data_IF_082955426008
#
_entry.id   IF_082955426008
#
_cell.length_a   1.000
_cell.length_b   1.000
_cell.length_c   1.000
_cell.angle_alpha   90.00
_cell.angle_beta   90.00
_cell.angle_gamma   90.00
#
_symmetry.space_group_name_H-M   'P 1'
#
loop_
_entity.id
_entity.type
_entity.pdbx_description
1 polymer ?
#
# COMPACT_ATOMS: atom_id res chain seq x y z
N UNK A 1 -0.50 -24.09 47.51
CA UNK A 1 -0.21 -24.61 45.91
C UNK A 1 -1.26 -24.13 45.36
N UNK A 2 -0.68 -23.21 44.99
CA UNK A 2 -1.91 -22.65 43.40
C UNK A 2 -1.50 -22.88 42.01
N UNK A 3 -2.28 -23.33 41.10
CA UNK A 3 -1.72 -23.49 40.16
C UNK A 3 -1.50 -21.89 39.40
N UNK A 4 -0.82 -21.89 38.58
CA UNK A 4 -0.58 -20.93 37.63
C UNK A 4 -1.57 -21.41 36.33
N UNK A 5 -2.36 -20.61 36.34
CA UNK A 5 -3.33 -20.62 34.98
C UNK A 5 -2.93 -20.45 33.91
N UNK A 6 -2.75 -21.89 33.54
CA UNK A 6 -1.97 -21.57 32.27
C UNK A 6 -2.79 -20.26 30.84
N UNK A 7 -2.03 -19.38 30.49
CA UNK A 7 -2.26 -19.08 29.23
C UNK A 7 -2.56 -19.57 28.05
N UNK A 8 -3.54 -20.12 27.29
CA UNK A 8 -4.05 -20.61 26.31
C UNK A 8 -3.41 -19.57 25.20
N UNK A 9 -1.87 -20.37 24.84
CA UNK A 9 -1.22 -19.17 23.99
C UNK A 9 -2.18 -19.99 22.59
N UNK A 10 -2.21 -18.03 21.56
CA UNK A 10 -3.29 -18.17 20.87
C UNK A 10 -2.19 -18.92 19.87
N UNK A 11 -2.58 -20.38 19.14
CA UNK A 11 -2.25 -20.58 18.40
C UNK A 11 -2.12 -19.80 17.17
N UNK A 12 -0.67 -19.17 16.31
CA UNK A 12 -0.80 -18.18 15.53
C UNK A 12 -0.61 -18.83 14.68
N UNK A 13 -1.99 -18.79 13.26
CA UNK A 13 -1.84 -19.31 12.24
C UNK A 13 -1.02 -18.57 10.99
N UNK A 14 -0.54 -19.80 10.13
CA UNK A 14 0.65 -19.86 9.39
C UNK A 14 0.17 -19.03 8.25
N UNK A 15 -0.11 -17.45 7.98
CA UNK A 15 -0.83 -17.18 6.30
C UNK A 15 0.18 -17.95 5.66
N UNK A 16 -0.37 -17.78 4.09
CA UNK A 16 0.32 -18.15 3.27
C UNK A 16 0.95 -16.67 2.59
N UNK A 17 0.38 -15.57 2.84
CA UNK A 17 0.84 -14.04 2.12
C UNK A 17 0.68 -13.20 3.39
N UNK A 18 1.79 -12.48 3.54
CA UNK A 18 1.30 -11.14 3.99
C UNK A 18 1.42 -9.97 3.39
N UNK A 19 0.19 -9.06 3.23
CA UNK A 19 0.09 -7.87 2.28
C UNK A 19 -0.13 -6.71 3.07
N UNK A 20 0.72 -6.04 2.53
CA UNK A 20 1.07 -4.68 2.73
C UNK A 20 -0.38 -3.74 2.71
N UNK A 21 -1.25 -3.72 3.69
CA UNK A 21 -2.32 -2.97 3.33
C UNK A 21 -2.51 -1.66 3.93
N UNK A 22 -2.97 -0.73 3.05
CA UNK A 22 -3.15 0.64 3.63
C UNK A 22 -4.73 1.35 3.67
N UNK A 23 -5.47 0.66 3.21
CA UNK A 23 -6.80 0.89 3.28
C UNK A 23 -6.96 1.94 1.58
N UNK A 24 -6.29 1.55 1.21
CA UNK A 24 -6.29 2.08 -0.07
C UNK A 24 -6.88 1.08 -1.72
N UNK A 25 -6.75 1.93 -2.62
CA UNK A 25 -7.70 0.82 -3.49
C UNK A 25 -6.74 0.13 -4.16
N UNK A 26 -5.36 0.27 -4.62
CA UNK A 26 -3.93 -1.04 -4.74
C UNK A 26 -4.27 -1.75 -3.89
N UNK A 27 -3.55 -1.26 -2.32
CA UNK A 27 -3.81 -2.77 -1.56
C UNK A 27 -4.71 -3.67 -1.29
N UNK A 28 -6.03 -2.79 -1.61
CA UNK A 28 -7.52 -3.46 -0.94
C UNK A 28 -7.17 -4.64 -2.49
N UNK A 29 -7.14 -4.06 -3.82
CA UNK A 29 -6.84 -5.24 -4.86
C UNK A 29 -5.97 -6.66 -4.27
N UNK A 30 -4.69 -5.99 -3.62
CA UNK A 30 -3.51 -6.49 -3.49
C UNK A 30 -4.25 -8.00 -2.25
N UNK A 31 -5.04 -7.15 -1.47
CA UNK A 31 -5.55 -8.52 -0.46
C UNK A 31 -6.53 -9.67 -1.09
N UNK A 32 -7.61 -9.02 -1.62
CA UNK A 32 -7.72 -9.86 -2.20
C UNK A 32 -7.59 -10.57 -3.62
N UNK A 33 -6.45 -10.66 -4.51
CA UNK A 33 -5.91 -11.45 -5.04
C UNK A 33 -4.99 -12.29 -3.84
N UNK A 34 -4.57 -11.60 -3.30
CA UNK A 34 -3.67 -12.60 -2.17
C UNK A 34 -4.68 -14.22 -1.56
N UNK A 35 -6.46 -13.43 -1.24
CA UNK A 35 -6.97 -14.37 -0.66
C UNK A 35 -7.46 -15.11 -1.40
N UNK A 36 -7.11 -14.95 -2.92
CA UNK A 36 -7.92 -16.17 -3.64
C UNK A 36 -7.67 -17.37 -4.04
N UNK A 37 -8.18 -18.45 -3.59
CA UNK A 37 -7.68 -19.70 -3.33
C UNK A 37 -6.98 -19.92 -2.09
N UNK A 38 -6.46 -19.22 -1.21
CA UNK A 38 -5.89 -19.50 -0.11
C UNK A 38 -6.15 -20.33 0.69
N UNK A 39 -5.85 -21.19 1.42
CA UNK A 39 -6.19 -22.24 2.28
C UNK A 39 -6.73 -21.72 3.56
N UNK A 40 -5.47 -20.34 3.98
CA UNK A 40 -6.13 -19.01 4.96
C UNK A 40 -6.17 -17.77 4.60
N UNK A 41 -6.43 -16.57 5.72
CA UNK A 41 -6.54 -15.85 4.98
C UNK A 41 -4.86 -14.77 5.19
N UNK A 42 -4.48 -14.30 4.40
CA UNK A 42 -3.28 -13.57 4.26
C UNK A 42 -3.78 -12.58 5.80
N UNK A 43 -2.19 -12.37 6.28
CA UNK A 43 -1.92 -11.28 6.84
C UNK A 43 -2.07 -10.14 6.52
N UNK A 44 -2.93 -9.13 7.01
CA UNK A 44 -2.95 -7.53 6.33
C UNK A 44 -1.60 -6.88 7.63
N UNK A 45 -0.89 -6.52 7.02
CA UNK A 45 0.20 -5.54 7.67
C UNK A 45 -0.22 -3.88 7.63
N UNK A 46 -0.35 -2.83 8.51
CA UNK A 46 -0.83 -1.70 7.85
C UNK A 46 0.29 -0.76 9.03
N UNK A 47 0.61 0.34 8.05
CA UNK A 47 1.86 0.84 8.80
C UNK A 47 0.88 2.10 9.07
N UNK A 48 0.86 2.36 10.87
CA UNK A 48 0.80 3.83 11.32
C UNK A 48 2.17 4.70 11.61
N UNK A 49 2.42 5.35 10.09
CA UNK A 49 3.78 6.18 10.08
C UNK A 49 3.94 7.54 10.40
N UNK A 50 2.81 8.23 11.10
CA UNK A 50 2.49 9.74 10.73
C UNK A 50 1.97 10.12 9.89
N UNK A 51 1.11 9.30 9.10
CA UNK A 51 0.62 10.05 8.35
C UNK A 51 -0.42 10.86 8.54
N UNK A 52 -0.79 11.69 7.61
CA UNK A 52 -2.12 13.31 8.31
C UNK A 52 -3.06 12.70 8.51
N UNK A 53 -3.82 11.34 8.59
CA UNK A 53 -5.05 10.94 8.36
C UNK A 53 -4.65 9.67 8.51
N UNK A 54 -6.09 9.45 9.83
CA UNK A 54 -5.49 7.69 10.60
C UNK A 54 -7.28 6.91 9.65
N UNK A 55 -7.80 7.92 9.11
CA UNK A 55 -9.07 7.20 7.94
C UNK A 55 -8.27 6.14 7.28
N UNK A 56 -7.32 5.99 6.96
CA UNK A 56 -6.68 4.73 6.05
C UNK A 56 -6.57 4.03 6.63
N UNK A 57 -5.98 4.04 8.34
CA UNK A 57 -5.98 2.70 9.07
C UNK A 57 -7.16 2.14 9.19
N UNK A 58 -8.24 2.96 9.79
CA UNK A 58 -9.82 2.20 9.99
C UNK A 58 -10.23 1.59 8.75
N UNK A 59 -9.98 2.58 7.78
CA UNK A 59 -10.15 1.50 6.42
C UNK A 59 -9.55 -0.10 5.83
N UNK A 60 -7.84 0.04 6.01
CA UNK A 60 -7.95 -1.17 6.20
C UNK A 60 -7.84 -2.17 7.24
N UNK A 61 -8.48 -1.92 8.32
CA UNK A 61 -8.88 -2.40 9.51
C UNK A 61 -10.61 -3.37 9.02
N UNK A 62 -11.20 -2.29 8.36
CA UNK A 62 -12.35 -2.71 7.70
C UNK A 62 -12.00 -4.03 6.33
N UNK A 63 -11.02 -3.66 5.59
CA UNK A 63 -10.99 -4.22 4.29
C UNK A 63 -10.24 -5.83 4.72
N UNK A 64 -9.77 -5.83 6.04
CA UNK A 64 -9.07 -7.01 6.50
C UNK A 64 -10.01 -8.11 7.06
N UNK A 65 -11.18 -7.07 7.99
CA UNK A 65 -12.32 -7.81 8.52
C UNK A 65 -12.88 -8.54 7.49
N UNK A 66 -13.44 -7.79 5.87
CA UNK A 66 -13.69 -8.58 5.09
C UNK A 66 -13.50 -10.18 4.82
N UNK A 67 -12.12 -10.01 5.13
CA UNK A 67 -11.21 -11.08 4.42
C UNK A 67 -11.03 -11.98 5.67
N UNK A 68 -11.22 -11.91 7.16
CA UNK A 68 -11.32 -12.46 8.42
C UNK A 68 -9.86 -12.32 8.86
N UNK A 69 -8.95 -11.36 8.33
CA UNK A 69 -7.50 -11.53 8.22
C UNK A 69 -7.14 -11.14 9.58
N UNK A 70 -5.83 -11.97 9.85
CA UNK A 70 -5.33 -10.72 10.96
C UNK A 70 -4.41 -9.48 10.61
N UNK A 71 -4.96 -8.90 11.45
CA UNK A 71 -4.77 -7.19 11.29
C UNK A 71 -3.59 -6.53 12.46
N UNK A 72 -2.24 -6.77 11.50
CA UNK A 72 -1.28 -6.28 12.32
C UNK A 72 -1.00 -4.86 11.99
N UNK A 73 -0.91 -3.93 12.84
CA UNK A 73 -0.46 -2.61 12.80
C UNK A 73 0.93 -2.36 13.40
N UNK A 74 1.73 -2.02 12.57
CA UNK A 74 3.14 -1.05 12.87
C UNK A 74 3.48 0.05 13.03
N UNK A 75 3.64 0.73 14.35
CA UNK A 75 3.61 2.62 14.14
C UNK A 75 5.35 2.36 14.46
N UNK A 76 5.61 3.31 13.13
CA UNK A 76 6.62 4.10 12.62
C UNK A 76 6.18 5.63 13.08
N UNK A 77 7.65 6.56 13.36
CA UNK A 77 7.53 7.83 13.33
C UNK A 77 8.08 8.87 11.92
N UNK A 78 7.35 8.49 11.02
CA UNK A 78 8.19 9.24 9.54
C UNK A 78 8.49 10.90 10.01
N UNK A 79 7.79 11.26 10.88
CA UNK A 79 8.08 12.78 11.04
C UNK A 79 9.70 13.07 11.59
N UNK A 80 10.16 12.19 11.89
CA UNK A 80 11.99 11.69 12.37
C UNK A 80 12.51 12.91 11.40
N UNK A 81 12.30 12.08 10.05
CA UNK A 81 13.05 12.43 8.73
C UNK A 81 12.56 13.16 8.41
N UNK A 82 11.22 13.56 7.71
CA UNK A 82 10.57 14.45 7.32
C UNK A 82 10.39 14.31 5.48
N UNK A 83 10.42 15.70 4.97
CA UNK A 83 10.92 15.54 3.42
C UNK A 83 9.82 15.25 2.72
N UNK A 84 8.26 14.95 3.35
CA UNK A 84 7.32 14.66 1.98
C UNK A 84 5.88 15.32 3.54
N UNK A 85 5.26 16.23 1.64
CA UNK A 85 3.82 16.54 2.57
C UNK A 85 2.36 15.50 2.82
N UNK A 86 3.17 14.73 3.01
CA UNK A 86 1.78 13.62 3.43
C UNK A 86 2.56 13.19 5.37
N UNK A 87 3.62 13.92 5.85
CA UNK A 87 4.48 13.26 6.92
C UNK A 87 4.74 14.51 7.75
N UNK A 88 4.94 15.88 6.41
CA UNK A 88 4.78 17.07 7.50
C UNK A 88 3.92 18.25 7.24
N UNK A 89 3.06 18.32 8.52
CA UNK A 89 2.05 19.46 7.96
C UNK A 89 2.05 20.84 7.81
N UNK A 90 3.61 21.10 7.67
CA UNK A 90 3.98 22.72 7.58
C UNK A 90 4.15 22.82 5.60
N UNK A 91 4.13 21.46 5.22
CA UNK A 91 4.02 21.55 3.52
C UNK A 91 2.83 21.14 3.02
N UNK A 92 2.30 22.22 2.27
CA UNK A 92 1.22 21.81 1.20
C UNK A 92 0.79 20.74 0.96
N UNK A 93 -0.01 19.71 0.72
CA UNK A 93 -0.23 18.85 -0.33
C UNK A 93 -0.84 19.65 -1.73
N UNK A 94 -0.79 19.75 -2.45
CA UNK A 94 -0.91 20.21 -3.89
C UNK A 94 -2.17 19.66 -4.22
N UNK A 95 -3.07 20.86 -4.89
CA UNK A 95 -3.80 20.51 -5.94
C UNK A 95 -3.58 20.13 -7.56
N UNK A 96 -4.66 19.11 -7.58
CA UNK A 96 -4.89 18.32 -9.27
C UNK A 96 -4.48 19.68 -10.20
N UNK A 97 -3.73 19.85 -11.20
CA UNK A 97 -4.09 20.41 -11.77
C UNK A 97 -4.96 19.75 -13.27
N UNK A 98 -5.78 20.58 -13.73
CA UNK A 98 -6.74 19.80 -14.80
C UNK A 98 -5.68 19.75 -15.85
N UNK A 99 -5.73 18.59 -16.22
CA UNK A 99 -4.87 18.05 -17.29
C UNK A 99 -3.95 17.44 -17.43
N UNK A 100 -3.51 18.39 -15.90
CA UNK A 100 -1.60 17.19 -15.57
C UNK A 100 -1.30 15.73 -15.54
N UNK A 101 -0.72 15.06 -15.99
CA UNK A 101 -0.49 13.69 -15.04
C UNK A 101 -0.26 13.69 -13.71
N UNK A 102 -0.58 12.52 -13.39
CA UNK A 102 -0.50 12.50 -11.66
C UNK A 102 1.16 12.50 -11.94
N UNK A 103 2.07 13.13 -10.75
CA UNK A 103 3.28 13.44 -10.46
C UNK A 103 3.81 14.05 -11.19
N UNK A 104 3.37 14.96 -12.20
CA UNK A 104 3.76 16.59 -12.57
C UNK A 104 3.01 17.85 -11.35
N UNK A 105 3.56 17.70 -10.20
CA UNK A 105 3.31 19.03 -9.19
C UNK A 105 3.68 19.84 -9.69
N UNK A 106 3.30 21.25 -10.65
CA UNK A 106 3.58 22.20 -11.20
C UNK A 106 4.10 23.43 -10.01
N UNK A 107 5.31 23.19 -9.54
CA UNK A 107 6.19 24.30 -9.31
C UNK A 107 7.30 24.99 -9.80
N UNK A 108 7.39 25.79 -10.60
CA UNK A 108 8.77 25.42 -12.19
C UNK A 108 9.99 26.15 -11.31
N UNK A 109 10.97 25.10 -10.67
CA UNK A 109 11.94 25.17 -10.84
C UNK A 109 12.87 23.77 -11.86
N UNK A 110 12.66 24.53 -12.63
CA UNK A 110 13.73 23.83 -14.20
C UNK A 110 14.81 23.51 -13.89
N UNK A 111 15.02 22.11 -13.56
CA UNK A 111 16.86 21.75 -13.20
C UNK A 111 16.43 20.87 -14.80
N UNK A 112 17.26 21.28 -15.47
CA UNK A 112 17.70 20.94 -17.39
C UNK A 112 18.16 19.89 -17.09
N UNK A 113 17.21 18.58 -17.06
CA UNK A 113 17.28 17.15 -17.41
C UNK A 113 16.08 16.21 -17.38
N UNK A 114 16.05 15.62 -18.36
CA UNK A 114 14.61 14.39 -18.63
C UNK A 114 14.07 13.50 -17.24
N UNK A 115 14.09 14.18 -16.39
CA UNK A 115 13.39 13.49 -15.30
C UNK A 115 11.65 14.35 -14.51
N UNK A 116 10.84 14.14 -15.12
CA UNK A 116 9.60 14.43 -14.22
C UNK A 116 9.93 14.60 -13.07
N UNK A 117 9.91 15.27 -12.38
CA UNK A 117 10.52 15.60 -10.69
C UNK A 117 10.05 14.43 -9.61
N UNK A 118 10.56 14.34 -8.18
CA UNK A 118 10.27 13.62 -7.66
C UNK A 118 9.05 14.33 -6.89
N UNK A 119 7.91 14.03 -7.06
CA UNK A 119 6.48 14.61 -6.04
C UNK A 119 6.12 14.56 -4.99
N UNK A 120 6.34 16.00 -4.37
CA UNK A 120 6.59 16.68 -2.85
C UNK A 120 5.63 15.55 -1.93
N UNK A 121 4.55 14.77 -2.52
CA UNK A 121 4.08 13.73 -1.91
C UNK A 121 5.31 12.43 -1.64
N UNK A 122 6.32 12.42 -1.94
CA UNK A 122 6.84 11.05 -1.79
C UNK A 122 7.47 11.39 -0.74
N UNK A 123 7.39 10.18 0.08
CA UNK A 123 7.61 9.66 1.24
C UNK A 123 9.08 9.06 1.48
N UNK A 124 10.39 9.71 2.09
CA UNK A 124 11.28 9.18 1.27
C UNK A 124 11.89 7.88 1.80
N UNK A 125 12.09 6.66 1.62
CA UNK A 125 12.56 5.29 1.48
C UNK A 125 10.98 4.57 2.41
N UNK A 126 9.57 5.10 1.99
CA UNK A 126 8.90 4.48 2.49
C UNK A 126 8.49 3.08 2.15
N UNK A 127 8.24 2.66 1.24
CA UNK A 127 8.26 1.65 0.49
C UNK A 127 9.70 0.08 0.76
N UNK A 128 10.77 0.87 0.76
CA UNK A 128 12.06 0.22 1.57
C UNK A 128 11.53 -0.46 2.92
N UNK A 129 11.47 0.46 3.61
CA UNK A 129 10.74 0.52 5.07
C UNK A 129 10.18 -0.17 5.50
N UNK A 130 8.61 -0.57 4.38
CA UNK A 130 7.52 -0.93 4.55
C UNK A 130 8.23 -2.51 3.96
N UNK A 131 8.80 -2.80 3.14
CA UNK A 131 9.01 -4.08 2.52
C UNK A 131 9.84 -5.19 3.27
N UNK A 132 10.93 -4.29 4.11
CA UNK A 132 12.08 -4.26 5.53
C UNK A 132 11.28 -5.12 6.13
N UNK A 133 10.48 -4.51 6.78
CA UNK A 133 9.24 -5.30 8.02
C UNK A 133 8.88 -6.32 7.86
N UNK A 134 7.90 -6.06 6.54
CA UNK A 134 7.09 -6.82 5.83
C UNK A 134 7.46 -8.50 5.89
N UNK A 135 9.02 -8.39 5.34
CA UNK A 135 9.84 -9.69 5.14
C UNK A 135 10.27 -10.18 6.51
N UNK A 136 10.65 -9.50 7.24
CA UNK A 136 10.78 -10.07 8.76
C UNK A 136 9.16 -10.28 9.28
N UNK A 137 8.00 -9.69 9.15
CA UNK A 137 6.98 -10.37 9.31
C UNK A 137 6.68 -11.51 8.66
N UNK A 138 7.15 -11.93 7.67
CA UNK A 138 6.67 -13.13 6.54
C UNK A 138 7.76 -14.13 7.22
N UNK A 139 9.04 -14.16 7.45
CA UNK A 139 9.79 -14.80 7.84
C UNK A 139 9.38 -15.68 9.26
N UNK A 140 9.22 -14.20 10.63
CA UNK A 140 9.22 -14.81 11.65
C UNK A 140 7.40 -15.51 11.84
N UNK A 141 6.49 -14.99 10.70
CA UNK A 141 4.91 -16.30 10.38
C UNK A 141 5.30 -17.71 9.95
N UNK A 142 5.84 -17.50 9.08
CA UNK A 142 6.61 -18.26 8.04
C UNK A 142 5.68 -18.18 6.88
N UNK A 143 5.52 -17.14 6.45
CA UNK A 143 4.40 -16.25 4.77
C UNK A 143 5.51 -16.90 4.42
N UNK A 144 5.09 -17.44 2.95
CA UNK A 144 5.72 -17.80 1.70
C UNK A 144 5.93 -16.03 0.65
N UNK A 145 4.75 -14.98 1.01
CA UNK A 145 4.89 -13.71 -0.19
C UNK A 145 4.79 -12.80 0.87
N UNK A 146 5.34 -11.82 -0.13
CA UNK A 146 5.32 -10.42 0.71
C UNK A 146 4.02 -9.78 -0.69
N UNK A 147 2.95 -9.14 -0.42
CA UNK A 147 2.54 -8.78 -1.33
C UNK A 147 2.46 -6.81 -1.06
N UNK A 148 2.82 -6.42 -2.42
CA UNK A 148 2.86 -4.79 -2.22
C UNK A 148 1.75 -4.06 -3.59
N UNK A 149 1.20 -3.07 -3.15
CA UNK A 149 0.23 -2.32 -4.03
C UNK A 149 1.06 -1.55 -4.84
N UNK A 150 1.89 -1.51 -5.54
CA UNK A 150 2.55 -0.31 -5.96
C UNK A 150 2.49 -0.32 -7.49
N UNK A 151 2.27 0.55 -7.75
CA UNK A 151 2.12 1.28 -9.24
C UNK A 151 2.86 1.58 -10.18
N UNK A 152 3.46 1.49 -11.31
CA UNK A 152 4.87 2.07 -11.89
C UNK A 152 4.17 3.05 -12.90
N UNK A 153 2.45 2.54 -13.52
CA UNK A 153 2.23 3.15 -14.80
C UNK A 153 1.56 5.05 -14.24
N UNK A 154 1.01 5.03 -13.37
CA UNK A 154 0.05 6.27 -12.56
C UNK A 154 1.12 7.07 -11.58
N UNK A 155 2.27 6.19 -10.74
CA UNK A 155 2.81 7.24 -10.17
C UNK A 155 4.55 6.37 -10.36
N UNK A 156 5.10 7.13 -11.67
CA UNK A 156 5.99 6.90 -12.69
C UNK A 156 7.53 7.88 -11.37
N UNK A 157 6.89 8.91 -10.71
CA UNK A 157 7.99 9.90 -9.87
C UNK A 157 8.15 9.53 -9.31
N UNK A 158 7.45 7.99 -8.47
CA UNK A 158 8.25 7.43 -6.99
C UNK A 158 9.02 6.48 -7.63
N UNK A 159 10.54 6.75 -6.62
CA UNK A 159 11.29 5.31 -7.31
C UNK A 159 11.40 4.40 -7.00
N UNK A 160 10.68 4.23 -5.61
CA UNK A 160 10.31 3.22 -4.82
C UNK A 160 9.11 1.92 -5.51
N UNK A 161 8.23 2.31 -6.08
CA UNK A 161 7.42 1.94 -6.78
C UNK A 161 7.68 1.21 -8.52
N UNK A 162 9.17 1.34 -9.08
CA UNK A 162 9.67 0.87 -10.03
C UNK A 162 10.12 -0.34 -10.12
N UNK A 163 9.78 -1.30 -11.27
CA UNK A 163 9.95 -2.40 -11.33
C UNK A 163 11.32 -3.17 -10.72
N UNK A 164 12.81 -2.07 -10.97
CA UNK A 164 13.87 -2.08 -11.05
C UNK A 164 14.13 -2.32 -9.54
N UNK A 165 13.09 -1.60 -8.41
CA UNK A 165 13.08 -1.58 -7.26
C UNK A 165 12.72 -2.38 -6.41
N UNK A 166 11.50 -2.94 -7.21
CA UNK A 166 10.45 -4.61 -6.43
C UNK A 166 11.87 -5.58 -6.91
N UNK A 167 12.37 -5.72 -7.46
CA UNK A 167 13.00 -7.15 -8.49
C UNK A 167 14.89 -7.04 -7.17
N UNK A 168 15.28 -5.75 -6.89
CA UNK A 168 16.37 -5.35 -5.87
C UNK A 168 16.03 -5.90 -4.36
N UNK A 169 14.66 -5.61 -3.98
CA UNK A 169 14.13 -5.98 -2.79
C UNK A 169 13.91 -7.97 -3.26
N UNK A 170 13.64 -8.06 -3.83
CA UNK A 170 13.36 -9.94 -4.05
C UNK A 170 14.86 -10.20 -4.08
N UNK A 171 15.93 -9.54 -4.47
CA UNK A 171 17.35 -9.83 -4.44
C UNK A 171 17.57 -9.86 -2.67
N UNK A 172 17.10 -8.71 -1.73
CA UNK A 172 17.59 -8.39 -0.55
C UNK A 172 17.13 -9.83 0.00
N UNK A 173 15.73 -10.60 -0.43
CA UNK A 173 14.91 -11.15 0.77
C UNK A 173 16.19 -12.57 0.17
N UNK A 174 16.03 -13.04 -1.08
CA UNK A 174 17.47 -14.10 -1.26
C UNK A 174 18.74 -14.17 -0.13
N UNK A 175 19.00 -12.95 -0.04
CA UNK A 175 20.74 -12.41 0.66
C UNK A 175 20.71 -12.34 2.15
N UNK A 176 19.63 -11.66 2.40
CA UNK A 176 19.43 -10.83 3.77
C UNK A 176 18.37 -11.57 5.00
N UNK A 177 18.05 -12.92 4.41
CA UNK A 177 17.02 -13.59 5.21
C UNK A 177 17.35 -14.99 5.84
N UNK A 178 17.18 -15.57 6.84
CA UNK A 178 17.43 -17.22 6.94
C UNK A 178 16.93 -18.29 5.88
N UNK A 179 15.51 -17.69 5.37
CA UNK A 179 14.88 -18.81 4.43
C UNK A 179 15.41 -18.41 3.17
N UNK A 180 15.75 -17.26 2.88
CA UNK A 180 17.24 -16.85 1.77
C UNK A 180 17.60 -17.64 1.90
N UNK A 181 18.66 -17.81 2.81
CA UNK A 181 20.17 -18.46 2.85
C UNK A 181 19.36 -20.18 2.56
N UNK A 182 18.47 -20.58 3.16
CA UNK A 182 18.50 -21.78 3.18
C UNK A 182 17.33 -22.26 1.51
N UNK A 183 17.46 -21.10 0.58
CA UNK A 183 17.03 -21.63 -0.64
C UNK A 183 15.55 -21.71 -0.79
N UNK A 184 14.95 -20.67 0.04
CA UNK A 184 13.47 -20.62 0.27
C UNK A 184 12.92 -19.29 0.83
N UNK A 185 13.52 -18.19 -0.25
CA UNK A 185 13.10 -16.84 0.04
C UNK A 185 11.62 -16.69 0.39
N UNK A 186 11.39 -15.33 1.03
CA UNK A 186 9.98 -14.98 1.04
C UNK A 186 9.95 -14.33 -0.61
N UNK A 187 8.76 -14.75 -1.63
CA UNK A 187 8.45 -14.07 -2.37
C UNK A 187 7.88 -12.34 -1.99
N UNK A 188 8.56 -11.60 -3.36
CA UNK A 188 7.28 -10.27 -3.13
C UNK A 188 6.76 -9.99 -4.60
N UNK A 189 5.36 -9.84 -4.18
CA UNK A 189 4.45 -10.05 -5.10
C UNK A 189 3.96 -8.37 -5.49
N UNK A 190 4.29 -7.96 -6.54
CA UNK A 190 3.71 -6.76 -7.01
C UNK A 190 2.73 -6.64 -8.16
N UNK A 191 1.47 -7.07 -8.00
CA UNK A 191 0.94 -7.99 -9.40
C UNK A 191 0.40 -6.98 -10.07
N UNK A 192 0.28 -5.05 -9.62
CA UNK A 192 -0.11 -3.72 -10.51
C UNK A 192 1.01 -3.27 -10.84
N UNK A 193 1.98 -3.59 -10.75
CA UNK A 193 3.16 -2.69 -10.95
C UNK A 193 3.10 -1.85 -12.32
N UNK A 194 2.36 -3.14 -13.37
CA UNK A 194 2.49 -2.51 -15.10
C UNK A 194 0.98 -2.59 -15.21
N UNK A 195 0.31 -1.95 -14.59
CA UNK A 195 -1.46 -1.93 -14.38
C UNK A 195 -2.14 -0.31 -14.59
N UNK A 196 -2.39 -0.22 -15.45
CA UNK A 196 -3.26 1.68 -15.22
C UNK A 196 -4.22 1.48 -14.30
N UNK A 197 -4.48 2.91 -13.50
CA UNK A 197 -5.56 2.63 -12.90
C UNK A 197 -6.93 1.88 -12.69
N UNK A 198 -7.83 2.40 -14.35
CA UNK A 198 -8.48 1.43 -15.08
C UNK A 198 -8.43 -0.24 -14.98
N UNK A 199 -7.09 -0.42 -15.46
CA UNK A 199 -7.51 -1.81 -15.27
C UNK A 199 -6.83 -2.70 -13.89
N UNK A 200 -6.94 -1.91 -12.77
CA UNK A 200 -6.69 -1.78 -11.35
C UNK A 200 -7.91 -1.93 -10.70
N UNK A 201 -8.91 -0.87 -11.53
CA UNK A 201 -10.43 -1.04 -10.71
C UNK A 201 -11.27 -2.11 -11.41
N UNK A 202 -10.63 -2.45 -12.66
CA UNK A 202 -11.48 -3.44 -13.44
C UNK A 202 -11.41 -4.77 -12.66
N UNK A 203 -9.85 -5.19 -12.29
CA UNK A 203 -8.99 -6.53 -11.79
C UNK A 203 -9.87 -6.87 -10.50
N UNK A 204 -10.36 -5.48 -9.79
CA UNK A 204 -10.54 -5.03 -8.00
C UNK A 204 -12.43 -5.73 -8.41
N UNK A 205 -12.60 -5.27 -9.49
CA UNK A 205 -14.47 -6.02 -9.15
C UNK A 205 -14.02 -7.34 -9.99
N UNK A 206 -13.22 -7.96 -10.81
CA UNK A 206 -13.02 -9.03 -10.87
C UNK A 206 -12.71 -10.10 -9.49
N UNK A 207 -11.90 -9.64 -8.70
CA UNK A 207 -11.41 -10.12 -7.57
C UNK A 207 -12.44 -10.35 -6.44
N UNK A 208 -13.60 -9.36 -6.69
CA UNK A 208 -14.03 -9.50 -5.72
C UNK A 208 -13.66 -8.06 -4.40
N UNK A 209 -12.75 -7.45 -4.86
CA UNK A 209 -12.17 -6.73 -3.62
C UNK A 209 -13.21 -5.58 -3.22
N UNK A 210 -13.40 -5.43 -2.06
CA UNK A 210 -14.22 -4.35 -1.03
C UNK A 210 -14.13 -2.71 -1.57
N UNK A 211 -14.07 -2.76 -2.84
CA UNK A 211 -13.70 -0.96 -3.33
C UNK A 211 -14.74 -0.06 -2.49
N UNK A 212 -15.61 0.19 -2.53
CA UNK A 212 -16.82 0.37 -1.06
C UNK A 212 -16.03 0.71 0.21
N UNK A 213 -14.87 0.27 0.74
CA UNK A 213 -14.24 0.27 1.94
C UNK A 213 -12.62 1.58 1.48
N UNK A 214 -12.17 1.48 0.52
CA UNK A 214 -11.05 1.94 0.11
C UNK A 214 -11.11 3.59 0.43
N UNK A 215 -10.22 4.00 0.62
CA UNK A 215 -9.45 5.81 0.94
C UNK A 215 -8.54 5.81 -0.08
N UNK A 216 -8.49 7.09 -0.96
CA UNK A 216 -7.23 7.38 -1.49
C UNK A 216 -7.10 9.26 -1.51
N UNK A 217 -7.82 9.52 -0.46
CA UNK A 217 -7.73 11.12 -0.61
C UNK A 217 -6.39 11.15 0.69
N UNK A 218 -5.47 12.40 0.09
CA UNK A 218 -4.45 12.58 0.48
C UNK A 218 -4.52 14.05 1.56
N UNK A 219 -6.10 14.59 1.66
CA UNK A 219 -6.56 15.88 2.12
C UNK A 219 -6.77 15.52 3.56
N UNK A 220 -7.33 14.44 3.60
CA UNK A 220 -8.34 13.66 5.02
C UNK A 220 -9.60 14.17 5.40
N UNK A 221 -10.24 13.79 6.16
CA UNK A 221 -11.58 14.46 6.95
C UNK A 221 -12.71 13.17 6.47
N UNK A 222 -13.59 13.62 6.45
CA UNK A 222 -15.14 12.63 7.04
C UNK A 222 -15.10 11.87 5.14
N UNK A 223 -15.06 12.89 4.17
CA UNK A 223 -15.51 13.05 2.78
C UNK A 223 -14.02 13.04 1.80
N UNK A 224 -13.92 12.64 0.56
CA UNK A 224 -12.88 12.87 -0.01
C UNK A 224 -13.03 14.42 -0.90
N UNK A 225 -11.63 14.71 -0.64
CA UNK A 225 -11.97 16.20 -1.31
C UNK A 225 -12.10 16.50 -2.38
N UNK A 226 -12.03 15.55 -3.14
CA UNK A 226 -12.29 15.65 -4.96
C UNK A 226 -10.81 16.25 -5.92
N UNK A 227 -10.07 17.20 -4.89
CA UNK A 227 -9.35 18.21 -5.88
C UNK A 227 -7.39 17.65 -5.53
N UNK A 228 -7.21 16.55 -4.46
CA UNK A 228 -6.05 16.42 -4.53
C UNK A 228 -5.64 14.95 -5.67
N UNK A 229 -4.37 14.97 -5.87
CA UNK A 229 -4.32 14.28 -7.25
C UNK A 229 -4.46 13.21 -7.29
N UNK A 230 -4.60 11.99 -5.77
CA UNK A 230 -5.30 10.98 -5.50
C UNK A 230 -6.66 10.84 -5.53
N UNK A 231 -7.59 11.71 -5.41
CA UNK A 231 -8.84 11.85 -5.90
C UNK A 231 -9.47 12.11 -7.66
N UNK A 232 -8.05 12.91 -8.49
CA UNK A 232 -8.33 12.65 -9.51
C UNK A 232 -7.84 11.66 -10.54
N UNK A 233 -7.32 10.59 -9.68
CA UNK A 233 -6.81 10.00 -10.47
C UNK A 233 -7.74 8.24 -9.92
N UNK A 234 -7.73 8.11 -9.28
CA UNK A 234 -9.38 7.84 -8.83
C UNK A 234 -10.39 7.57 -9.57
N UNK A 235 -10.94 8.86 -9.57
CA UNK A 235 -12.30 9.37 -10.01
C UNK A 235 -12.02 8.90 -11.74
N UNK A 236 -10.50 9.08 -12.66
CA UNK A 236 -10.18 8.78 -13.84
C UNK A 236 -10.33 7.46 -13.55
N UNK A 237 -9.80 6.77 -13.09
CA UNK A 237 -9.41 4.97 -13.28
C UNK A 237 -10.91 4.73 -12.95
N UNK A 238 -11.74 4.90 -12.66
CA UNK A 238 -13.40 4.78 -12.33
C UNK A 238 -14.18 4.68 -13.66
N UNK A 239 -13.95 6.05 -14.25
CA UNK A 239 -14.72 6.45 -15.43
C UNK A 239 -14.06 5.62 -16.72
N UNK A 240 -12.86 5.44 -16.73
CA UNK A 240 -11.40 5.08 -17.69
C UNK A 240 -12.35 3.36 -17.80
N UNK A 241 -12.29 2.60 -16.77
CA UNK A 241 -12.63 1.45 -16.57
C UNK A 241 -14.10 1.30 -16.58
N UNK A 242 -15.14 1.98 -16.56
CA UNK A 242 -16.99 2.33 -17.00
C UNK A 242 -17.51 2.16 -15.74
N UNK A 243 -16.99 1.79 -14.61
CA UNK A 243 -17.56 1.54 -13.42
C UNK A 243 -17.83 2.66 -12.33
N UNK A 244 -18.99 2.35 -11.40
CA UNK A 244 -19.23 3.41 -10.79
C UNK A 244 -18.46 3.39 -9.75
N UNK A 245 -18.03 4.97 -8.87
CA UNK A 245 -16.88 4.64 -7.84
C UNK A 245 -17.59 4.25 -6.67
N UNK A 246 -18.04 2.68 -5.95
CA UNK A 246 -18.81 2.61 -4.69
C UNK A 246 -18.35 3.45 -3.35
N UNK A 247 -17.20 4.06 -3.13
CA UNK A 247 -17.18 4.95 -2.06
C UNK A 247 -17.48 6.42 -1.89
N UNK A 248 -18.09 6.72 -3.55
CA UNK A 248 -18.40 8.10 -3.65
C UNK A 248 -20.17 7.63 -3.22
N UNK A 249 -20.59 8.65 -2.77
CA UNK A 249 -22.07 8.92 -2.88
C UNK A 249 -22.94 9.16 -4.17
N UNK A 250 -23.82 8.63 -4.83
CA UNK A 250 -24.39 8.77 -6.24
C UNK A 250 -25.08 10.03 -6.22
#
# INVERSE_FOLDING_TARGET
>A
MGDPAGGAGRRLTVPGAVVILSGGLDSTVCMALAARGASQPPLALTFDYGQRHRTEIDRAAAVAGEFGAEHLVVHLDASAWGGSALTDPSIAVPDALPGSQPGTSGDGTSGDGDGAGIPVTYVPARNSIFLAVALGVAEARDADDVWIGVNAVDYSGYPDCRPAFIDAFRRVAELGQRRGIEGRPVGIRAPLIDLTKAAIVRLGVESGAPLHLTWSCYAGGTEPCGGCDACALRARGFAEAGVADPALPA
#
